data_IF_621178739061
#
_entry.id   IF_621178739061
#
_cell.length_a   1.000
_cell.length_b   1.000
_cell.length_c   1.000
_cell.angle_alpha   90.00
_cell.angle_beta   90.00
_cell.angle_gamma   90.00
#
_symmetry.space_group_name_H-M   'P 1'
#
loop_
_entity.id
_entity.type
_entity.pdbx_description
1 polymer ?
#
# COMPACT_ATOMS: atom_id res chain seq x y z
N UNK A 1 45.25 -49.76 29.93
CA UNK A 1 44.40 -49.28 30.05
C UNK A 1 44.61 -48.03 28.87
N UNK A 2 43.47 -47.76 28.34
CA UNK A 2 43.33 -46.89 27.64
C UNK A 2 42.19 -45.70 27.50
N UNK A 3 42.54 -44.45 27.68
CA UNK A 3 41.63 -43.25 28.44
C UNK A 3 41.25 -42.95 26.92
N UNK A 4 39.68 -42.67 26.75
CA UNK A 4 39.16 -42.33 25.49
C UNK A 4 38.74 -41.25 25.95
N UNK A 5 39.19 -40.18 25.21
CA UNK A 5 39.33 -38.54 25.40
C UNK A 5 37.99 -38.29 24.38
N UNK A 6 37.03 -37.86 25.35
CA UNK A 6 35.77 -37.61 24.24
C UNK A 6 36.02 -35.95 24.15
N UNK A 7 35.69 -34.91 22.78
CA UNK A 7 35.61 -34.17 22.54
C UNK A 7 34.17 -33.97 22.48
N UNK A 8 33.68 -32.74 23.71
CA UNK A 8 32.45 -31.93 23.34
C UNK A 8 32.87 -30.66 22.54
N UNK A 9 31.91 -31.07 21.76
CA UNK A 9 31.83 -29.89 20.60
C UNK A 9 30.70 -29.09 20.97
N UNK A 10 30.57 -27.45 21.50
CA UNK A 10 30.10 -27.08 21.80
C UNK A 10 29.81 -26.10 20.41
N UNK A 11 28.27 -26.41 20.00
CA UNK A 11 27.96 -25.67 19.00
C UNK A 11 27.19 -24.50 19.47
N UNK A 12 28.05 -23.61 19.41
CA UNK A 12 27.16 -21.98 19.87
C UNK A 12 26.56 -21.15 18.50
N UNK A 13 25.23 -21.85 18.84
CA UNK A 13 24.02 -21.03 17.34
C UNK A 13 24.50 -19.56 17.69
N UNK A 14 24.61 -18.73 16.84
CA UNK A 14 25.11 -17.27 16.86
C UNK A 14 23.64 -17.02 16.24
N UNK A 15 23.01 -16.75 17.15
CA UNK A 15 21.72 -15.86 16.80
C UNK A 15 22.07 -14.21 16.35
N UNK A 16 22.42 -14.20 14.85
CA UNK A 16 22.26 -13.29 14.47
C UNK A 16 20.90 -11.80 14.63
N UNK A 17 21.58 -11.58 16.28
CA UNK A 17 20.94 -10.10 16.40
C UNK A 17 20.06 -9.27 15.58
N UNK A 18 19.10 -9.42 14.45
CA UNK A 18 18.91 -7.88 13.70
C UNK A 18 18.87 -7.18 14.51
N UNK A 19 19.87 -5.89 13.97
CA UNK A 19 20.17 -4.87 14.58
C UNK A 19 18.87 -4.06 14.72
N UNK A 20 17.88 -3.15 15.32
CA UNK A 20 16.79 -2.54 14.70
C UNK A 20 16.82 -1.54 13.50
N UNK A 21 16.52 -1.48 12.76
CA UNK A 21 16.66 -0.34 11.81
C UNK A 21 15.55 0.89 11.69
N UNK A 22 16.32 1.97 11.55
CA UNK A 22 15.10 3.23 11.98
C UNK A 22 15.78 3.74 10.35
N UNK A 23 14.11 4.18 9.71
CA UNK A 23 14.49 5.22 8.62
C UNK A 23 13.55 6.50 8.94
N UNK A 24 13.70 7.34 8.38
CA UNK A 24 13.28 8.43 8.68
C UNK A 24 13.43 9.47 7.09
N UNK A 25 12.20 9.49 6.27
CA UNK A 25 12.25 10.55 5.10
C UNK A 25 11.67 11.89 5.07
N UNK A 26 12.61 12.71 4.93
CA UNK A 26 11.85 13.86 4.38
C UNK A 26 11.40 14.06 3.10
N UNK A 27 10.24 14.88 2.57
CA UNK A 27 9.80 15.01 1.67
C UNK A 27 10.39 14.86 0.59
N UNK A 28 11.57 15.54 -0.03
CA UNK A 28 12.43 15.41 -0.90
C UNK A 28 12.81 14.15 -0.89
N UNK A 29 13.37 13.40 0.24
CA UNK A 29 13.77 11.98 -0.29
C UNK A 29 12.88 11.10 -0.37
N UNK A 30 11.71 10.91 -0.65
CA UNK A 30 10.57 10.20 -1.02
C UNK A 30 11.12 9.86 -2.66
N UNK A 31 11.32 8.92 -2.98
CA UNK A 31 11.45 8.38 -4.56
C UNK A 31 10.11 7.69 -4.66
N UNK A 32 9.40 8.13 -6.31
CA UNK A 32 7.99 7.92 -6.65
C UNK A 32 8.19 7.15 -7.57
N UNK A 33 8.15 5.80 -7.57
CA UNK A 33 7.90 5.60 -9.22
C UNK A 33 6.55 5.34 -9.58
N UNK A 34 6.28 5.22 -11.35
CA UNK A 34 5.20 4.52 -11.73
C UNK A 34 4.50 3.24 -10.76
N UNK A 35 3.12 3.24 -10.70
CA UNK A 35 2.13 2.41 -10.19
C UNK A 35 2.57 0.86 -10.38
N UNK A 36 2.44 0.15 -9.78
CA UNK A 36 2.39 -1.19 -10.48
C UNK A 36 0.84 -1.54 -11.32
N UNK A 37 1.32 -2.68 -12.06
CA UNK A 37 0.24 -2.68 -13.19
C UNK A 37 -1.16 -2.92 -12.83
N UNK A 38 -2.10 -3.04 -11.45
CA UNK A 38 -2.65 -3.76 -10.66
C UNK A 38 -3.54 -2.22 -10.60
N UNK A 39 -2.65 -1.09 -10.64
CA UNK A 39 -3.30 0.54 -10.68
C UNK A 39 -2.99 0.91 -12.09
N UNK A 40 -4.59 1.45 -12.43
CA UNK A 40 -4.32 2.60 -13.96
C UNK A 40 -3.00 3.72 -14.01
N UNK A 41 -2.97 3.57 -14.85
CA UNK A 41 -1.20 4.58 -15.14
C UNK A 41 -2.03 5.50 -15.37
N UNK A 42 -0.54 6.60 -15.11
CA UNK A 42 -0.79 7.99 -14.61
C UNK A 42 -0.40 8.60 -13.38
N UNK A 43 -0.41 7.43 -12.13
CA UNK A 43 -0.32 8.03 -11.16
C UNK A 43 1.06 7.53 -10.49
N UNK A 44 2.09 7.66 -9.82
CA UNK A 44 3.44 7.35 -9.07
C UNK A 44 3.03 6.84 -7.76
N UNK A 45 3.63 5.76 -7.17
CA UNK A 45 3.49 5.29 -6.47
C UNK A 45 5.35 4.98 -5.24
N UNK A 46 5.33 5.34 -4.05
CA UNK A 46 6.50 5.15 -3.33
C UNK A 46 6.58 4.02 -2.04
N UNK A 47 7.26 3.39 -1.63
CA UNK A 47 7.25 2.50 -1.00
C UNK A 47 7.87 3.25 0.36
N UNK A 48 7.24 3.28 1.43
CA UNK A 48 8.21 3.82 2.79
C UNK A 48 8.40 2.95 3.69
N UNK A 49 7.58 1.99 3.53
CA UNK A 49 7.62 0.83 4.47
C UNK A 49 7.03 -0.66 3.85
N UNK A 50 8.04 -1.64 4.73
CA UNK A 50 7.54 -3.16 3.88
C UNK A 50 7.85 -3.50 2.46
N UNK A 51 6.93 -4.84 2.23
CA UNK A 51 6.62 -5.06 0.92
C UNK A 51 5.49 -5.10 0.84
N UNK A 52 4.62 -3.97 0.19
CA UNK A 52 3.44 -4.18 -0.26
C UNK A 52 2.88 -5.29 -1.11
N UNK A 53 3.53 -6.35 -2.07
CA UNK A 53 3.66 -6.99 -2.51
C UNK A 53 3.55 -9.04 -1.48
N UNK A 54 4.44 -8.49 -0.40
CA UNK A 54 4.59 -9.57 0.36
C UNK A 54 3.26 -10.37 0.45
N UNK A 55 3.48 -12.03 1.06
CA UNK A 55 2.12 -12.66 1.44
C UNK A 55 1.73 -11.93 2.87
N UNK A 56 2.44 -11.39 3.80
CA UNK A 56 2.21 -11.16 4.45
C UNK A 56 3.13 -10.14 5.24
N UNK A 57 3.44 -9.43 6.59
CA UNK A 57 3.62 -8.18 6.61
C UNK A 57 3.02 -6.61 6.77
N UNK A 58 3.74 -5.55 7.45
CA UNK A 58 3.02 -4.33 7.45
C UNK A 58 3.43 -3.49 5.98
N UNK A 59 2.90 -3.08 5.63
CA UNK A 59 3.11 -1.90 4.46
C UNK A 59 2.74 -0.26 4.78
N UNK A 60 3.64 0.54 3.94
CA UNK A 60 3.50 1.75 3.81
C UNK A 60 3.80 2.23 2.68
N UNK A 61 2.68 2.93 2.10
CA UNK A 61 3.17 3.53 0.33
C UNK A 61 2.40 4.89 0.52
N UNK A 62 3.18 5.59 -0.36
CA UNK A 62 2.66 6.59 -0.93
C UNK A 62 2.01 6.86 -2.27
N UNK A 63 0.71 7.29 -2.57
CA UNK A 63 0.34 7.25 -4.02
C UNK A 63 -0.53 8.37 -4.53
N UNK A 64 0.78 8.73 -4.97
CA UNK A 64 0.68 10.11 -5.79
C UNK A 64 0.16 10.46 -6.99
N UNK A 65 -0.92 10.60 -7.63
CA UNK A 65 -2.65 10.69 -8.64
C UNK A 65 -2.39 12.39 -9.10
N UNK A 66 -2.02 12.68 -10.16
CA UNK A 66 -2.56 13.69 -11.10
C UNK A 66 -3.69 13.99 -10.79
N UNK A 67 -4.51 15.36 -11.07
CA UNK A 67 -5.96 15.71 -11.58
C UNK A 67 -6.56 15.01 -12.23
N UNK A 68 -7.76 14.31 -11.75
CA UNK A 68 -8.68 13.52 -12.63
C UNK A 68 -8.39 12.00 -12.96
N UNK A 69 -7.19 11.37 -12.24
CA UNK A 69 -7.16 10.61 -11.80
C UNK A 69 -8.10 9.51 -10.96
N UNK A 70 -8.37 8.70 -11.71
CA UNK A 70 -9.01 7.10 -11.09
C UNK A 70 -8.69 6.20 -10.54
N UNK A 71 -9.71 5.37 -10.08
CA UNK A 71 -9.44 4.19 -9.38
C UNK A 71 -10.67 3.72 -9.52
N UNK A 72 -11.72 3.18 -10.90
CA UNK A 72 -12.44 2.53 -10.91
C UNK A 72 -13.47 1.53 -9.47
N UNK A 73 -14.33 1.22 -9.31
CA UNK A 73 -14.86 0.78 -8.18
C UNK A 73 -14.00 -0.86 -7.88
N UNK A 74 -13.46 -0.87 -6.21
CA UNK A 74 -12.75 -1.67 -6.22
C UNK A 74 -12.97 -2.10 -4.43
N UNK A 75 -12.14 -3.64 -4.65
CA UNK A 75 -12.11 -3.87 -2.93
C UNK A 75 -10.83 -4.42 -2.76
N UNK A 76 -10.48 -4.40 -1.29
CA UNK A 76 -9.17 -4.69 -0.66
C UNK A 76 -9.73 -5.95 0.42
N UNK A 77 -8.38 -7.33 0.29
CA UNK A 77 -8.59 -8.17 1.04
C UNK A 77 -8.38 -7.91 2.52
N UNK A 78 -7.42 -7.18 2.71
CA UNK A 78 -7.57 -6.59 4.43
C UNK A 78 -8.13 -5.04 4.22
N UNK A 79 -7.97 -4.73 5.33
CA UNK A 79 -7.75 -3.28 5.84
C UNK A 79 -6.88 -2.34 5.20
N UNK A 80 -7.83 -1.20 4.82
CA UNK A 80 -7.12 -0.44 4.21
C UNK A 80 -7.04 1.21 4.68
N UNK A 81 -6.04 1.25 5.55
CA UNK A 81 -5.78 3.00 6.27
C UNK A 81 -5.08 3.98 5.13
N UNK A 82 -5.97 5.30 4.90
CA UNK A 82 -5.47 6.31 3.96
C UNK A 82 -5.35 7.16 5.23
N UNK A 83 -4.25 8.22 4.61
CA UNK A 83 -3.98 9.70 5.39
C UNK A 83 -3.93 10.58 3.93
N UNK A 84 -4.84 11.46 3.83
CA UNK A 84 -4.65 12.90 2.87
C UNK A 84 -3.43 13.36 2.99
N UNK A 85 -2.36 13.15 2.43
CA UNK A 85 -1.10 14.59 2.36
C UNK A 85 -1.23 15.76 2.08
N UNK A 86 -1.63 15.50 0.79
CA UNK A 86 -1.70 17.00 0.11
C UNK A 86 -3.56 16.78 -0.87
N UNK A 87 -3.71 17.48 -1.39
CA UNK A 87 -4.54 17.85 -2.51
C UNK A 87 -6.15 17.45 -2.00
N UNK A 88 -6.80 17.15 -2.61
CA UNK A 88 -8.25 17.02 -2.26
C UNK A 88 -8.88 15.26 -2.96
N UNK A 89 -8.86 14.35 -1.84
CA UNK A 89 -9.00 12.97 -1.83
C UNK A 89 -10.62 12.71 -2.31
N UNK A 90 -10.87 12.68 -3.44
CA UNK A 90 -12.88 11.79 -3.54
C UNK A 90 -12.67 10.65 -3.04
N UNK A 91 -13.74 10.04 -2.51
CA UNK A 91 -13.93 8.50 -2.00
C UNK A 91 -15.45 8.63 -2.13
N UNK A 92 -15.56 7.66 -2.91
CA UNK A 92 -17.41 7.03 -3.12
C UNK A 92 -17.25 6.14 -2.63
N UNK A 93 -18.71 4.81 -2.34
CA UNK A 93 -18.77 4.01 -1.91
C UNK A 93 -19.84 3.34 -2.75
N UNK A 94 -19.64 1.66 -2.99
CA UNK A 94 -20.71 1.06 -4.17
C UNK A 94 -19.61 0.60 -5.21
N UNK A 95 -20.55 -0.45 -5.86
CA UNK A 95 -20.10 -1.17 -6.81
C UNK A 95 -19.79 -0.10 -8.96
N UNK A 96 -20.25 0.91 -8.28
CA UNK A 96 -20.91 2.17 -9.36
C UNK A 96 -20.01 3.13 -9.42
N UNK A 97 -18.99 3.57 -10.39
CA UNK A 97 -18.50 5.09 -10.29
C UNK A 97 -19.88 5.75 -10.09
N UNK A 98 -19.50 6.75 -9.65
CA UNK A 98 -20.89 8.11 -9.56
C UNK A 98 -19.64 9.42 -8.28
N UNK A 99 -19.70 10.37 -9.16
CA UNK A 99 -18.91 11.42 -9.05
C UNK A 99 -19.52 12.18 -7.91
N UNK A 100 -20.44 12.54 -8.21
CA UNK A 100 -22.07 12.96 -7.18
C UNK A 100 -22.27 12.57 -6.18
N UNK A 101 -21.62 11.08 -5.87
CA UNK A 101 -21.86 10.43 -4.83
C UNK A 101 -20.66 10.69 -3.85
N UNK A 102 -19.67 11.32 -4.17
CA UNK A 102 -18.17 11.08 -3.58
C UNK A 102 -18.52 12.05 -2.38
N UNK A 103 -17.57 11.84 -1.32
CA UNK A 103 -17.15 13.16 -0.49
C UNK A 103 -15.65 12.92 -0.89
N UNK A 104 -15.14 14.60 -0.52
CA UNK A 104 -13.82 15.08 -0.47
C UNK A 104 -13.28 15.12 0.62
N UNK A 105 -11.92 14.53 0.68
CA UNK A 105 -11.47 14.69 1.90
C UNK A 105 -10.14 15.30 1.81
N UNK A 106 -10.29 16.55 2.60
CA UNK A 106 -8.30 17.27 2.02
C UNK A 106 -7.64 16.96 2.63
N UNK A 107 -6.44 17.36 3.09
CA UNK A 107 -5.15 17.26 3.71
C UNK A 107 -5.23 17.20 5.18
N UNK A 108 -4.63 16.23 6.21
CA UNK A 108 -5.06 15.97 7.21
C UNK A 108 -6.17 15.15 7.26
N UNK A 109 -6.57 14.71 6.72
CA UNK A 109 -8.08 13.85 6.32
C UNK A 109 -7.39 12.29 6.85
N UNK A 110 -8.28 11.57 7.84
CA UNK A 110 -7.86 10.40 7.85
C UNK A 110 -9.30 9.37 7.53
N UNK A 111 -8.99 8.21 7.37
CA UNK A 111 -10.33 7.47 6.98
C UNK A 111 -9.87 5.79 6.71
N UNK A 112 -10.58 5.05 7.08
CA UNK A 112 -9.95 3.22 6.73
C UNK A 112 -11.77 2.89 6.00
N UNK A 113 -11.23 1.56 5.72
CA UNK A 113 -11.80 0.71 4.85
C UNK A 113 -11.64 -1.15 5.45
N UNK A 114 -12.82 -1.30 6.18
CA UNK A 114 -12.59 -2.93 5.94
C UNK A 114 -12.49 -3.86 5.13
N UNK A 115 -12.21 -4.98 5.07
CA UNK A 115 -11.76 -6.00 4.56
C UNK A 115 -13.22 -6.20 3.21
N UNK A 116 -13.28 -6.34 1.66
CA UNK A 116 -14.11 -6.29 0.96
C UNK A 116 -15.16 -5.07 0.98
N UNK A 117 -14.57 -3.88 1.32
CA UNK A 117 -15.90 -3.00 1.33
C UNK A 117 -15.41 -1.84 0.03
N UNK A 118 -16.07 -2.06 -0.92
CA UNK A 118 -16.58 -1.86 -2.10
C UNK A 118 -16.54 -0.37 -1.99
N UNK A 119 -15.22 0.63 -3.31
CA UNK A 119 -15.20 1.83 -3.25
C UNK A 119 -14.46 2.06 -4.06
N UNK A 120 -14.63 3.66 -4.30
CA UNK A 120 -13.82 4.08 -5.62
C UNK A 120 -13.14 5.35 -5.68
N UNK A 121 -11.79 5.81 -6.05
CA UNK A 121 -11.63 7.26 -5.50
C UNK A 121 -11.18 7.65 -6.70
N UNK A 122 -11.04 9.26 -6.80
CA UNK A 122 -10.78 10.38 -7.93
C UNK A 122 -10.04 11.07 -7.25
N UNK A 123 -9.03 12.03 -7.69
CA UNK A 123 -7.86 12.98 -7.66
C UNK A 123 -8.44 14.54 -7.53
N UNK A 124 -8.98 15.32 -7.22
CA UNK A 124 -9.49 16.98 -7.47
C UNK A 124 -8.12 17.91 -7.09
N UNK A 125 -7.51 17.89 -8.56
CA UNK A 125 -6.15 18.42 -8.73
C UNK A 125 -5.41 17.48 -8.59
N UNK A 126 -3.74 17.75 -7.64
CA UNK A 126 -2.59 16.79 -7.54
C UNK A 126 -3.31 16.35 -6.17
N UNK A 127 -3.06 15.33 -6.33
CA UNK A 127 -3.52 14.25 -4.25
C UNK A 127 -1.91 13.40 -4.13
N UNK A 128 -1.58 13.68 -2.91
CA UNK A 128 -1.10 12.37 -2.34
C UNK A 128 -1.37 11.65 -1.25
N UNK A 129 -1.75 10.30 -1.20
CA UNK A 129 -2.39 9.56 -0.17
C UNK A 129 -1.48 9.05 0.47
N UNK A 130 -1.10 8.50 1.94
CA UNK A 130 -0.73 7.42 2.18
C UNK A 130 -1.20 6.66 2.53
N UNK A 131 -1.18 5.63 2.16
CA UNK A 131 -1.85 4.08 2.78
C UNK A 131 -0.98 3.40 3.46
N UNK A 132 -1.78 2.71 4.26
CA UNK A 132 -0.49 1.23 5.17
C UNK A 132 -1.89 0.49 5.94
N UNK A 133 -1.33 -0.58 5.62
CA UNK A 133 -2.08 -1.67 6.08
C UNK A 133 -1.18 -3.17 6.04
N UNK A 134 -2.02 -4.17 6.13
CA UNK A 134 -0.88 -5.36 5.81
C UNK A 134 -0.97 -6.28 4.64
N UNK A 135 0.13 -6.17 4.13
CA UNK A 135 0.34 -7.31 3.04
C UNK A 135 -0.22 -8.41 2.96
N UNK A 136 -0.59 -8.54 1.61
CA UNK A 136 -0.87 -7.56 0.31
C UNK A 136 -1.85 -6.68 -0.09
N UNK A 137 -0.84 -5.99 -0.47
CA UNK A 137 -1.72 -4.32 -1.17
C UNK A 137 -2.28 -5.23 -2.59
N UNK A 138 -4.06 -5.66 -2.37
CA UNK A 138 -4.36 -6.30 -3.71
C UNK A 138 -5.54 -5.59 -4.15
N UNK A 139 -5.66 -5.10 -5.13
CA UNK A 139 -6.55 -4.31 -5.81
C UNK A 139 -7.99 -5.23 -6.40
N UNK A 140 -8.89 -5.87 -5.98
CA UNK A 140 -9.99 -6.59 -6.75
C UNK A 140 -11.05 -6.05 -7.35
N UNK A 141 -11.05 -5.56 -8.75
CA UNK A 141 -12.05 -4.64 -9.26
C UNK A 141 -13.36 -5.38 -9.26
N UNK A 142 -14.28 -5.01 -9.05
CA UNK A 142 -15.79 -5.34 -9.39
C UNK A 142 -16.16 -5.01 -10.71
N UNK A 143 -15.82 -4.76 -11.62
CA UNK A 143 -16.01 -4.96 -13.05
C UNK A 143 -14.68 -5.41 -13.81
N UNK A 144 -14.64 -6.35 -14.09
CA UNK A 144 -13.14 -7.03 -14.68
C UNK A 144 -12.78 -6.90 -15.80
N UNK A 145 -12.82 -5.79 -16.34
CA UNK A 145 -12.88 -4.92 -17.42
C UNK A 145 -11.93 -3.45 -17.35
N UNK A 146 -12.65 -3.54 -16.29
CA UNK A 146 -11.26 -1.90 -15.33
C UNK A 146 -9.95 -2.55 -14.27
N UNK A 147 -9.62 -3.51 -14.65
CA UNK A 147 -8.61 -4.05 -14.19
C UNK A 147 -7.42 -3.96 -15.62
N UNK A 148 -6.52 -3.76 -15.54
CA UNK A 148 -5.55 -2.75 -16.03
C UNK A 148 -4.64 -3.86 -16.72
N UNK A 149 -4.71 -4.95 -15.78
CA UNK A 149 -3.91 -6.35 -16.64
C UNK A 149 -4.64 -7.17 -17.53
N UNK A 150 -5.96 -6.57 -17.81
CA UNK A 150 -6.62 -7.40 -18.60
C UNK A 150 -6.95 -6.13 -20.15
N UNK A 151 -6.32 -5.43 -19.93
CA UNK A 151 -6.46 -4.52 -21.06
C UNK A 151 -5.19 -4.39 -22.11
N UNK A 152 -4.02 -5.75 -22.23
CA UNK A 152 -3.30 -5.93 -23.20
C UNK A 152 -3.43 -6.53 -23.54
#
# INVERSE_FOLDING_TARGET
MKSMLVLVLLIASIFAQHAPTQNMFTPDQIQYSPVPAFLPSGAQLAVLEGDPTASTGDFTVRLKMPNGYRIPPHWHPNRENATVISGNFKVGMGDTFDESKMTTFGAGSFGYLDPSMHHYVMASGEVVVQVHGMSPLQVNYINPNDDPNKKK
#
